data_IF_900226650120
#
_entry.id   IF_900226650120
#
_cell.length_a   1.000
_cell.length_b   1.000
_cell.length_c   1.000
_cell.angle_alpha   90.00
_cell.angle_beta   90.00
_cell.angle_gamma   90.00
#
_symmetry.space_group_name_H-M   'P 1'
#
loop_
_entity.id
_entity.type
_entity.pdbx_description
1 polymer ?
#
# COMPACT_ATOMS: atom_id res chain seq x y z
N UNK A 1 -8.23 -20.80 -8.45
CA UNK A 1 -8.28 -20.74 -7.15
C UNK A 1 -7.53 -19.01 -7.08
N UNK A 2 -8.14 -18.34 -6.22
CA UNK A 2 -7.95 -17.01 -6.01
C UNK A 2 -6.31 -17.06 -5.57
N UNK A 3 -5.65 -16.22 -6.16
CA UNK A 3 -4.14 -16.02 -6.21
C UNK A 3 -4.24 -15.07 -4.91
N UNK A 4 -3.36 -15.35 -3.53
CA UNK A 4 -3.32 -14.74 -2.02
C UNK A 4 -2.51 -13.55 -2.89
N UNK A 5 -3.14 -12.68 -3.04
CA UNK A 5 -2.69 -11.02 -3.56
C UNK A 5 -2.51 -10.31 -2.13
N UNK A 6 -1.02 -10.80 -1.73
CA UNK A 6 -0.67 -9.86 -0.28
C UNK A 6 -1.16 -8.57 -0.57
N UNK A 7 -1.50 -8.06 0.89
CA UNK A 7 -2.17 -6.71 1.14
C UNK A 7 -1.45 -5.35 0.58
N UNK A 8 -2.50 -4.89 -0.35
CA UNK A 8 -1.79 -3.70 -1.05
C UNK A 8 -1.55 -2.47 -0.55
N UNK A 9 -0.68 -1.68 -0.43
CA UNK A 9 -1.06 -0.35 0.20
C UNK A 9 -2.13 0.70 -0.19
N UNK A 10 -3.27 0.15 -0.86
CA UNK A 10 -4.74 0.57 -1.33
C UNK A 10 -5.41 0.43 -0.56
N UNK A 11 -5.65 -1.22 0.18
CA UNK A 11 -5.76 -1.86 1.47
C UNK A 11 -5.80 -1.18 2.68
N UNK A 12 -4.24 -1.05 2.75
CA UNK A 12 -3.50 -0.77 3.57
C UNK A 12 -4.27 1.02 4.13
N UNK A 13 -4.16 1.45 2.94
CA UNK A 13 -4.76 3.03 3.27
C UNK A 13 -6.62 3.46 3.09
N UNK A 14 -7.29 2.09 3.13
CA UNK A 14 -8.81 2.12 3.51
C UNK A 14 -8.49 1.48 4.97
N UNK A 15 -8.07 0.94 5.50
CA UNK A 15 -8.19 0.23 6.64
C UNK A 15 -7.38 1.34 7.52
N UNK A 16 -6.38 2.15 7.51
CA UNK A 16 -5.87 3.04 8.04
C UNK A 16 -6.78 4.42 7.90
N UNK A 17 -7.95 4.45 7.03
CA UNK A 17 -8.83 5.41 6.73
C UNK A 17 -7.81 6.82 6.80
N UNK A 18 -7.12 6.89 5.64
CA UNK A 18 -5.56 8.31 5.09
C UNK A 18 -5.48 7.04 3.41
N UNK A 19 -4.99 8.82 2.96
CA UNK A 19 -4.84 8.77 1.70
C UNK A 19 -3.50 7.83 0.98
N UNK A 20 -3.12 7.15 0.24
CA UNK A 20 -2.77 6.39 -0.60
C UNK A 20 -1.11 7.34 -0.15
N UNK A 21 -0.80 8.28 -0.31
CA UNK A 21 0.16 9.32 -0.46
C UNK A 21 0.68 9.69 1.15
N UNK A 22 -0.62 9.31 2.32
CA UNK A 22 -0.45 9.51 3.41
C UNK A 22 0.79 8.11 3.86
N UNK A 23 -0.07 7.13 3.93
CA UNK A 23 0.77 5.67 3.76
C UNK A 23 2.15 5.71 3.22
N UNK A 24 2.21 6.02 1.96
CA UNK A 24 3.73 6.17 1.48
C UNK A 24 4.33 6.78 1.89
N UNK A 25 4.41 8.23 2.68
CA UNK A 25 5.12 9.18 3.43
C UNK A 25 5.35 8.20 4.75
N UNK A 26 4.29 7.74 5.83
CA UNK A 26 4.13 7.13 7.06
C UNK A 26 5.15 6.23 6.85
N UNK A 27 5.40 5.03 6.07
CA UNK A 27 6.04 4.03 5.44
C UNK A 27 7.79 4.73 5.40
N UNK A 28 7.67 5.84 4.29
CA UNK A 28 9.00 6.06 4.00
C UNK A 28 9.40 7.20 4.90
N UNK A 29 8.72 7.31 6.13
CA UNK A 29 9.40 8.25 7.54
C UNK A 29 9.58 9.56 6.98
N UNK A 30 8.55 10.06 5.69
CA UNK A 30 8.88 11.56 5.57
C UNK A 30 7.91 12.41 6.43
N UNK A 31 8.74 13.60 6.32
CA UNK A 31 8.77 14.50 7.27
C UNK A 31 7.34 14.90 7.00
N UNK A 32 5.87 15.52 8.04
CA UNK A 32 5.03 16.45 7.63
C UNK A 32 3.76 15.50 7.73
N UNK A 33 3.71 14.38 8.61
CA UNK A 33 2.93 13.39 9.27
C UNK A 33 2.95 13.54 10.56
N UNK A 34 1.40 14.20 11.20
CA UNK A 34 1.36 13.52 12.65
C UNK A 34 2.25 12.24 13.45
N UNK A 35 3.03 12.16 14.46
CA UNK A 35 2.90 11.04 14.85
C UNK A 35 2.22 9.91 15.48
N UNK A 36 0.71 10.97 15.74
CA UNK A 36 -0.29 10.30 15.75
C UNK A 36 -0.71 9.18 14.72
N UNK A 37 -0.77 9.77 13.61
CA UNK A 37 -1.17 9.28 12.06
C UNK A 37 -0.17 7.93 11.48
N UNK A 38 0.93 8.32 11.67
CA UNK A 38 2.14 7.54 11.71
C UNK A 38 2.21 6.51 12.38
N UNK A 39 2.37 6.38 14.13
CA UNK A 39 1.28 5.32 14.56
C UNK A 39 0.50 4.18 13.95
N UNK A 40 -0.69 5.45 13.90
CA UNK A 40 -2.11 4.83 13.51
C UNK A 40 -1.43 3.32 12.14
N UNK A 41 -0.72 4.08 11.21
CA UNK A 41 -0.34 3.44 9.64
C UNK A 41 0.37 2.32 10.35
N UNK A 42 1.43 2.34 10.94
CA UNK A 42 2.30 1.65 11.59
C UNK A 42 1.50 0.04 12.21
N UNK A 43 0.49 0.52 13.02
CA UNK A 43 -0.22 -0.39 13.57
C UNK A 43 -1.02 -1.35 12.47
N UNK A 44 -1.50 -0.69 12.21
CA UNK A 44 -2.21 -1.21 10.80
C UNK A 44 -1.79 -2.46 9.91
N UNK A 45 -0.32 -1.50 9.58
CA UNK A 45 0.18 -1.90 8.50
C UNK A 45 0.87 -3.87 9.27
N UNK A 46 1.04 -3.66 10.35
CA UNK A 46 1.58 -4.71 11.48
C UNK A 46 0.30 -5.54 11.22
N UNK A 47 -0.94 -5.02 11.66
CA UNK A 47 -2.26 -6.10 12.11
C UNK A 47 -2.48 -6.99 10.33
N UNK A 48 -2.53 -6.07 9.49
CA UNK A 48 -2.44 -6.42 8.34
C UNK A 48 -1.21 -7.35 7.27
N UNK A 49 -0.38 -7.61 8.47
CA UNK A 49 0.70 -8.17 7.52
C UNK A 49 1.50 -7.83 6.31
N UNK A 50 1.19 -6.54 6.66
CA UNK A 50 1.77 -5.97 5.15
C UNK A 50 3.31 -6.04 4.77
N UNK A 51 3.85 -6.77 4.10
CA UNK A 51 4.95 -6.91 3.87
C UNK A 51 5.62 -5.43 2.74
N UNK A 52 6.43 -4.53 3.33
CA UNK A 52 6.54 -3.41 2.72
C UNK A 52 7.74 -3.88 1.15
N UNK A 53 8.31 -4.63 1.71
CA UNK A 53 9.32 -5.67 -0.08
C UNK A 53 8.56 -6.08 -1.00
N UNK A 54 7.03 -6.32 -0.68
CA UNK A 54 6.36 -6.29 -1.61
C UNK A 54 5.72 -5.43 -2.36
N UNK A 55 5.95 -4.39 -1.67
CA UNK A 55 5.62 -2.94 -3.01
C UNK A 55 6.20 -2.80 -4.42
N UNK A 56 6.81 -4.24 -4.64
CA UNK A 56 7.37 -4.82 -6.41
C UNK A 56 6.19 -4.77 -6.86
N UNK A 57 5.33 -3.67 -7.07
CA UNK A 57 4.67 -3.58 -8.72
C UNK A 57 4.45 -4.88 -9.22
N UNK A 58 3.33 -5.26 -9.04
CA UNK A 58 2.85 -6.08 -10.66
C UNK A 58 3.26 -5.56 -11.56
N UNK A 59 4.03 -6.00 -12.49
CA UNK A 59 4.43 -5.38 -13.92
C UNK A 59 3.28 -5.50 -14.71
N UNK A 60 2.81 -4.03 -15.14
CA UNK A 60 1.43 -3.93 -15.74
C UNK A 60 1.26 -4.89 -16.96
N UNK A 61 0.44 -5.87 -16.66
CA UNK A 61 0.52 -6.91 -18.23
C UNK A 61 0.22 -5.87 -19.33
N UNK A 62 0.87 -5.15 -20.07
CA UNK A 62 0.60 -4.56 -21.55
C UNK A 62 -0.43 -5.46 -22.17
N UNK A 63 -1.61 -4.79 -22.42
CA UNK A 63 -2.62 -5.42 -23.00
C UNK A 63 -1.84 -4.82 -24.22
N UNK A 64 -1.61 -5.15 -25.40
CA UNK A 64 -1.51 -4.90 -27.08
C UNK A 64 -2.92 -5.28 -27.13
N UNK A 65 -3.75 -4.16 -27.24
CA UNK A 65 -4.50 -4.02 -28.48
C UNK A 65 -3.88 -3.51 -29.78
N UNK A 66 -4.21 -5.25 -30.11
CA UNK A 66 -3.64 -5.10 -32.26
C UNK A 66 -5.02 -4.93 -32.60
N UNK A 67 -5.49 -3.60 -33.12
CA UNK A 67 -6.57 -3.54 -33.95
C UNK A 67 -6.51 -4.45 -35.77
N UNK A 68 -7.58 -5.14 -35.75
CA UNK A 68 -7.98 -5.55 -36.53
C UNK A 68 -8.54 -4.52 -37.54
#
# INVERSE_FOLDING_TARGET
MAEKRGVTIRELAQAAGVSIGTVSRALKGQPGLSEQTRGQVLEVAQQLGYDVGKLRTGKPRRMLFLYS
#
